data_IF_197499081381
#
_entry.id   IF_197499081381
#
_cell.length_a   1.000
_cell.length_b   1.000
_cell.length_c   1.000
_cell.angle_alpha   90.00
_cell.angle_beta   90.00
_cell.angle_gamma   90.00
#
_symmetry.space_group_name_H-M   'P 1'
#
loop_
_entity.id
_entity.type
_entity.pdbx_description
1 polymer ?
#
# COMPACT_ATOMS: atom_id res chain seq x y z
N UNK A 1 35.28 4.44 28.04
CA UNK A 1 33.85 5.56 28.49
C UNK A 1 33.72 5.79 27.41
N UNK A 2 34.36 6.42 25.67
CA UNK A 2 34.31 6.66 24.75
C UNK A 2 33.58 5.06 23.69
N UNK A 3 34.08 4.55 23.81
CA UNK A 3 33.95 3.21 23.30
C UNK A 3 31.90 2.92 23.63
N UNK A 4 31.58 2.85 24.85
CA UNK A 4 30.57 2.57 25.46
C UNK A 4 29.74 4.00 24.95
N UNK A 5 30.12 5.09 25.11
CA UNK A 5 28.96 6.00 24.07
C UNK A 5 28.94 6.26 22.99
N UNK A 6 30.08 5.85 22.14
CA UNK A 6 29.60 5.07 20.21
C UNK A 6 29.01 4.04 20.09
N UNK A 7 28.71 3.08 21.10
CA UNK A 7 27.94 1.49 21.06
C UNK A 7 26.29 2.05 21.19
N UNK A 8 26.13 3.36 22.12
CA UNK A 8 25.38 3.54 22.91
C UNK A 8 24.59 4.64 21.29
N UNK A 9 25.04 5.69 21.33
CA UNK A 9 24.55 6.43 19.88
C UNK A 9 24.48 5.58 18.51
N UNK A 10 24.87 4.41 18.58
CA UNK A 10 24.74 3.68 17.37
C UNK A 10 23.44 2.90 17.70
N UNK A 11 22.93 2.20 18.49
CA UNK A 11 21.76 2.01 18.99
C UNK A 11 20.70 2.27 18.59
N UNK A 12 21.03 3.23 19.29
CA UNK A 12 20.25 4.66 19.27
C UNK A 12 19.45 5.06 18.02
N UNK A 13 20.59 4.73 16.82
CA UNK A 13 20.13 5.12 15.64
C UNK A 13 19.65 4.39 14.66
N UNK A 14 19.53 2.49 15.39
CA UNK A 14 19.48 1.58 14.66
C UNK A 14 17.64 1.21 13.97
N UNK A 15 17.00 2.33 15.00
CA UNK A 15 15.69 2.11 14.37
C UNK A 15 15.20 3.74 15.11
N UNK A 16 13.93 4.09 13.74
CA UNK A 16 13.80 5.49 13.24
C UNK A 16 12.39 5.55 13.41
N UNK A 17 11.90 6.29 13.96
CA UNK A 17 10.52 6.81 12.84
C UNK A 17 10.71 7.53 11.98
N UNK A 18 10.23 8.08 10.74
CA UNK A 18 10.52 8.75 9.79
C UNK A 18 8.82 9.16 9.20
N UNK A 19 8.96 10.10 8.22
CA UNK A 19 7.90 10.40 7.32
C UNK A 19 8.65 10.54 5.58
N UNK A 20 7.53 9.74 5.33
CA UNK A 20 8.79 9.58 3.63
C UNK A 20 8.35 11.49 2.95
N UNK A 21 9.48 12.16 2.59
CA UNK A 21 9.47 13.35 2.10
C UNK A 21 9.58 13.70 0.78
N UNK A 22 10.12 12.42 0.01
CA UNK A 22 10.25 13.00 -1.55
C UNK A 22 9.99 11.28 -2.01
N UNK A 23 9.34 11.45 -3.30
CA UNK A 23 9.17 9.95 -4.28
C UNK A 23 9.40 10.33 -5.15
N UNK A 24 10.21 9.19 -5.81
CA UNK A 24 10.74 9.04 -7.30
C UNK A 24 10.03 7.77 -7.35
N UNK A 25 8.85 7.60 -8.36
CA UNK A 25 7.90 6.92 -8.81
C UNK A 25 8.57 5.64 -9.78
N UNK A 26 9.60 6.77 -10.93
CA UNK A 26 9.97 5.76 -12.25
C UNK A 26 11.47 4.64 -11.67
N UNK A 27 11.82 4.82 -10.19
CA UNK A 27 13.01 3.92 -10.30
C UNK A 27 12.66 3.39 -8.69
N UNK A 28 11.41 3.96 -8.01
CA UNK A 28 10.76 3.28 -6.83
C UNK A 28 11.69 3.95 -5.30
N UNK A 29 12.28 4.74 -5.47
CA UNK A 29 13.28 5.21 -4.20
C UNK A 29 12.07 6.17 -3.79
N UNK A 30 12.51 6.64 -2.71
CA UNK A 30 12.33 7.52 -1.63
C UNK A 30 12.98 8.44 -1.04
N UNK A 31 12.95 9.34 -0.60
CA UNK A 31 13.72 9.79 0.79
C UNK A 31 12.86 10.11 1.94
N UNK A 32 13.11 9.81 3.24
CA UNK A 32 12.49 9.57 4.39
C UNK A 32 13.10 11.39 5.01
N UNK A 33 12.32 12.06 5.85
CA UNK A 33 12.42 13.08 6.74
C UNK A 33 12.70 11.76 8.51
N UNK A 34 14.12 11.87 9.15
CA UNK A 34 13.60 11.30 10.35
C UNK A 34 14.83 12.53 10.98
N UNK A 35 13.46 12.87 12.15
CA UNK A 35 14.15 13.77 13.00
C UNK A 35 14.58 15.20 12.24
N UNK A 36 14.15 15.57 11.01
CA UNK A 36 14.88 17.29 10.44
C UNK A 36 15.63 16.82 9.87
N UNK A 37 16.27 15.37 9.14
CA UNK A 37 17.02 14.88 8.05
C UNK A 37 16.71 14.20 6.86
N UNK A 38 16.51 14.19 6.10
CA UNK A 38 16.54 13.51 4.58
C UNK A 38 17.83 12.85 4.42
N UNK A 39 17.27 11.25 4.21
CA UNK A 39 17.89 10.11 3.82
C UNK A 39 18.61 10.56 2.43
N UNK A 40 19.46 9.80 2.13
CA UNK A 40 19.63 9.47 0.66
C UNK A 40 18.23 8.84 -0.11
N UNK A 41 18.45 8.72 -1.74
CA UNK A 41 17.39 7.79 -2.23
C UNK A 41 17.53 6.23 -1.69
N UNK A 42 16.46 5.88 -0.91
CA UNK A 42 16.67 4.81 -0.67
C UNK A 42 15.17 3.50 -1.66
N UNK A 43 15.59 2.43 -1.27
CA UNK A 43 14.53 1.65 -2.17
C UNK A 43 13.28 1.31 -1.26
N UNK A 44 12.13 2.01 -1.73
CA UNK A 44 10.81 2.23 -1.14
C UNK A 44 10.29 -0.22 -1.01
N UNK A 45 10.00 -0.14 0.25
CA UNK A 45 8.93 -1.34 0.10
C UNK A 45 8.37 -2.37 -1.09
N UNK A 46 8.67 -3.41 -1.41
CA UNK A 46 7.68 -3.84 -2.64
C UNK A 46 7.58 -5.21 -2.40
N UNK A 47 6.37 -5.59 -2.63
CA UNK A 47 5.77 -7.17 -2.41
C UNK A 47 6.72 -7.82 -3.89
N UNK A 48 7.51 -8.51 -3.46
CA UNK A 48 8.71 -9.25 -4.45
C UNK A 48 9.23 -10.47 -4.09
N UNK A 49 8.33 -11.37 -4.64
CA UNK A 49 8.99 -12.82 -4.37
C UNK A 49 8.46 -13.75 -5.91
N UNK A 50 8.92 -14.77 -5.65
CA UNK A 50 9.03 -15.45 -7.21
C UNK A 50 7.63 -15.62 -7.91
N UNK A 51 5.89 -15.80 -7.19
CA UNK A 51 5.52 -15.99 -7.50
C UNK A 51 4.39 -14.63 -7.57
N UNK A 52 4.70 -13.63 -7.14
CA UNK A 52 4.33 -12.24 -6.88
C UNK A 52 5.39 -11.26 -7.04
N UNK A 53 4.79 -10.33 -7.95
CA UNK A 53 5.44 -8.98 -7.81
C UNK A 53 4.02 -7.99 -8.11
N UNK A 54 4.12 -7.12 -6.72
CA UNK A 54 3.42 -6.07 -6.92
C UNK A 54 4.16 -4.92 -6.35
N UNK A 55 3.39 -3.62 -6.60
CA UNK A 55 3.93 -2.12 -6.52
C UNK A 55 2.71 -1.39 -5.75
N UNK A 56 3.15 -1.07 -4.53
CA UNK A 56 2.32 -0.09 -4.23
C UNK A 56 2.76 1.23 -4.19
N UNK A 57 2.37 2.42 -4.75
CA UNK A 57 3.03 3.42 -4.97
C UNK A 57 3.10 4.43 -3.50
N UNK A 58 3.77 4.24 -2.83
CA UNK A 58 4.03 5.34 -1.75
C UNK A 58 3.73 6.44 -1.61
N UNK A 59 3.73 7.43 -0.82
CA UNK A 59 3.27 9.35 -1.45
C UNK A 59 4.20 9.86 -0.25
N UNK A 60 4.19 10.90 -0.39
CA UNK A 60 4.69 12.13 0.83
C UNK A 60 3.58 12.32 1.49
N UNK A 61 4.44 11.71 3.09
CA UNK A 61 3.41 12.63 4.53
C UNK A 61 3.53 10.58 4.93
N UNK A 62 3.37 9.68 4.08
CA UNK A 62 3.46 8.73 4.58
C UNK A 62 4.41 8.02 6.29
N UNK A 63 3.93 7.97 6.86
CA UNK A 63 4.53 7.56 8.47
C UNK A 63 5.20 5.88 8.35
N UNK A 64 6.57 5.73 8.68
CA UNK A 64 7.05 4.83 8.66
C UNK A 64 8.38 4.39 9.33
N UNK A 65 7.95 2.96 9.95
CA UNK A 65 9.33 2.61 10.81
C UNK A 65 10.66 2.49 9.86
N UNK A 66 11.87 3.07 10.33
CA UNK A 66 12.45 2.59 9.52
C UNK A 66 13.81 2.06 10.28
N UNK A 67 14.99 1.14 9.46
CA UNK A 67 15.77 0.22 10.35
C UNK A 67 16.97 1.51 9.55
N UNK A 68 18.32 1.28 10.16
CA UNK A 68 19.30 2.09 9.60
C UNK A 68 20.77 1.25 10.05
N UNK A 69 21.16 0.69 8.63
CA UNK A 69 22.25 -0.67 9.06
C UNK A 69 23.42 0.38 9.04
N UNK A 70 24.05 -0.04 10.53
CA UNK A 70 25.16 0.84 11.32
C UNK A 70 24.54 1.89 12.08
N UNK A 71 23.85 1.96 12.00
CA UNK A 71 23.40 3.16 12.85
C UNK A 71 23.22 4.29 11.76
N UNK A 72 23.48 4.39 10.51
CA UNK A 72 23.46 5.60 9.75
C UNK A 72 21.99 5.56 9.38
N UNK A 73 21.88 6.92 9.92
CA UNK A 73 20.23 7.62 9.10
C UNK A 73 20.50 8.14 7.43
N UNK A 74 21.34 8.15 7.05
CA UNK A 74 21.97 8.61 5.48
C UNK A 74 21.04 7.37 4.41
N UNK A 75 21.24 5.80 5.05
CA UNK A 75 21.08 4.73 4.22
C UNK A 75 19.86 3.91 5.13
N UNK A 76 18.99 4.58 5.85
CA UNK A 76 18.22 3.62 6.48
C UNK A 76 16.93 3.14 4.98
N UNK A 77 16.84 1.86 5.29
CA UNK A 77 15.98 1.06 4.59
C UNK A 77 14.17 1.17 5.51
N UNK A 78 13.17 0.56 5.18
CA UNK A 78 11.89 1.00 5.76
C UNK A 78 11.36 -0.57 6.18
N UNK A 79 11.02 -0.62 6.98
CA UNK A 79 11.16 -2.07 7.69
C UNK A 79 9.32 -1.93 7.67
N UNK A 80 8.91 -0.93 8.11
CA UNK A 80 7.19 -0.97 7.96
C UNK A 80 6.24 0.18 7.71
N UNK A 81 5.12 0.24 6.89
CA UNK A 81 4.61 1.47 6.91
C UNK A 81 3.74 1.79 7.92
N UNK A 82 3.20 2.97 8.57
CA UNK A 82 2.42 3.15 9.23
C UNK A 82 1.57 3.82 9.26
N UNK A 83 -0.08 3.38 9.78
CA UNK A 83 -1.16 4.69 9.99
C UNK A 83 -0.43 5.52 10.63
N UNK A 84 -1.16 6.55 10.28
CA UNK A 84 -0.78 7.87 10.45
C UNK A 84 -2.23 8.86 10.93
N UNK A 85 -1.92 10.21 11.76
CA UNK A 85 -3.49 11.23 11.48
C UNK A 85 -3.80 11.48 10.22
N UNK A 86 -2.69 11.52 9.55
CA UNK A 86 -3.00 11.88 7.84
C UNK A 86 -3.23 10.91 7.01
N UNK A 87 -3.38 9.70 7.30
CA UNK A 87 -3.66 8.41 6.18
C UNK A 87 -4.14 7.50 7.51
N UNK A 88 -5.47 7.59 8.13
CA UNK A 88 -5.71 6.81 9.08
C UNK A 88 -6.70 6.05 8.09
N UNK A 89 -7.06 3.97 8.56
CA UNK A 89 -7.53 3.41 8.26
C UNK A 89 -8.93 3.72 7.72
N UNK A 90 -9.32 3.67 6.54
CA UNK A 90 -10.64 3.79 5.98
C UNK A 90 -11.96 3.61 6.70
N UNK A 91 -11.84 2.34 8.04
CA UNK A 91 -12.81 1.61 8.07
C UNK A 91 -12.67 1.50 10.04
N UNK A 92 -13.52 2.50 10.79
CA UNK A 92 -13.37 1.79 12.28
C UNK A 92 -14.15 0.53 12.50
N UNK A 93 -14.52 -0.29 11.44
CA UNK A 93 -15.70 -1.33 12.10
C UNK A 93 -14.92 -2.42 11.48
N UNK A 94 -14.67 -3.34 12.78
CA UNK A 94 -13.55 -4.18 12.65
C UNK A 94 -14.08 -5.83 12.06
N UNK A 95 -15.34 -5.84 11.41
CA UNK A 95 -15.88 -6.85 10.64
C UNK A 95 -15.45 -6.26 9.22
N UNK A 96 -14.77 -5.44 8.49
CA UNK A 96 -14.73 -4.40 7.29
C UNK A 96 -12.94 -5.21 6.90
N UNK A 97 -12.96 -5.67 5.97
CA UNK A 97 -11.71 -5.39 5.26
C UNK A 97 -11.79 -4.71 4.05
N UNK A 98 -11.04 -2.99 3.69
CA UNK A 98 -10.90 -2.85 2.98
C UNK A 98 -9.79 -2.10 2.21
N UNK A 99 -10.05 -1.37 0.66
CA UNK A 99 -8.75 -1.21 -0.09
C UNK A 99 -9.47 0.13 -0.52
N UNK A 100 -9.11 1.76 -0.36
CA UNK A 100 -9.46 2.50 -0.85
C UNK A 100 -8.25 3.09 -1.54
N UNK A 101 -8.93 3.69 -2.89
CA UNK A 101 -7.60 4.79 -3.29
C UNK A 101 -8.70 6.36 -3.37
N UNK A 102 -7.42 7.19 -3.62
CA UNK A 102 -7.59 8.72 -3.53
C UNK A 102 -8.75 8.97 -4.42
N UNK A 103 -9.58 8.47 -5.48
CA UNK A 103 -10.52 9.15 -6.38
C UNK A 103 -11.75 8.23 -6.10
N UNK A 104 -12.19 7.25 -4.89
CA UNK A 104 -12.73 7.05 -4.16
C UNK A 104 -13.48 5.41 -5.31
N UNK A 105 -12.53 5.18 -5.69
CA UNK A 105 -12.38 3.46 -5.74
C UNK A 105 -12.06 2.39 -4.81
N UNK A 106 -12.92 1.61 -4.36
CA UNK A 106 -13.18 0.92 -3.30
C UNK A 106 -13.09 -0.93 -3.75
N UNK A 107 -12.35 -1.62 -3.12
CA UNK A 107 -12.76 -3.08 -2.57
C UNK A 107 -12.88 -3.57 -1.12
N UNK A 108 -14.39 -3.43 -0.75
CA UNK A 108 -14.35 -3.96 -0.11
C UNK A 108 -15.19 -5.22 0.71
N UNK A 109 -14.78 -6.26 1.69
CA UNK A 109 -15.37 -7.08 2.72
C UNK A 109 -15.70 -7.07 3.68
N UNK A 110 -16.92 -7.36 3.78
CA UNK A 110 -17.46 -7.69 5.30
C UNK A 110 -18.59 -8.78 5.56
N UNK A 111 -17.86 -9.23 6.84
CA UNK A 111 -17.78 -10.39 7.54
C UNK A 111 -19.32 -10.79 8.20
N UNK A 112 -19.29 -9.45 8.34
CA UNK A 112 -21.07 -9.83 9.25
C UNK A 112 -22.27 -10.15 8.64
N UNK A 113 -22.15 -9.58 7.44
CA UNK A 113 -23.28 -10.09 6.41
C UNK A 113 -22.56 -11.00 4.97
N UNK A 114 -21.21 -10.99 5.05
CA UNK A 114 -21.13 -12.00 4.09
C UNK A 114 -20.35 -11.38 2.61
N UNK A 115 -20.77 -9.99 2.61
CA UNK A 115 -21.21 -9.37 1.79
C UNK A 115 -19.71 -9.05 0.77
N UNK A 116 -19.68 -9.12 -0.89
CA UNK A 116 -17.97 -8.72 -1.02
C UNK A 116 -18.55 -7.30 -2.07
N UNK A 117 -17.45 -5.93 -2.51
CA UNK A 117 -17.74 -5.44 -2.99
C UNK A 117 -16.86 -4.17 -3.86
N UNK A 118 -17.04 -4.32 -5.01
CA UNK A 118 -16.25 -3.75 -5.82
C UNK A 118 -16.66 -2.84 -6.31
N UNK A 119 -16.39 -1.55 -6.34
CA UNK A 119 -17.07 -0.20 -6.71
C UNK A 119 -15.60 0.87 -7.67
N UNK A 120 -15.52 0.40 -9.09
CA UNK A 120 -14.96 1.63 -9.42
C UNK A 120 -15.57 3.24 -9.50
N UNK A 121 -15.14 4.42 -9.45
CA UNK A 121 -15.35 5.51 -10.55
C UNK A 121 -15.38 6.09 -11.46
N UNK A 122 -14.65 4.94 -11.98
CA UNK A 122 -14.60 5.37 -13.84
C UNK A 122 -14.80 3.62 -14.40
N UNK A 123 -14.35 3.49 -15.08
CA UNK A 123 -14.58 1.83 -16.07
C UNK A 123 -14.21 1.24 -14.99
N UNK A 124 -15.03 -0.31 -14.64
CA UNK A 124 -14.20 -1.57 -13.99
C UNK A 124 -14.30 -2.66 -15.17
N UNK A 125 -13.05 -2.89 -15.75
CA UNK A 125 -12.69 -4.10 -16.73
C UNK A 125 -12.35 -5.10 -16.01
N UNK A 126 -13.49 -6.19 -16.44
CA UNK A 126 -12.78 -7.85 -16.27
C UNK A 126 -12.42 -8.51 -17.19
N UNK A 127 -11.16 -8.74 -17.49
CA UNK A 127 -11.15 -9.76 -18.96
C UNK A 127 -10.37 -11.00 -18.54
N UNK A 128 -10.44 -12.32 -19.83
CA UNK A 128 -9.30 -13.31 -19.48
C UNK A 128 -9.59 -13.29 -21.04
N UNK A 129 -8.18 -14.31 -21.07
CA UNK A 129 -7.89 -14.50 -22.10
C UNK A 129 -8.77 -16.40 -22.18
N UNK A 130 -8.98 -16.92 -21.06
CA UNK A 130 -10.09 -18.15 -21.27
C UNK A 130 -11.75 -17.60 -21.23
N UNK A 131 -12.42 -18.68 -20.31
CA UNK A 131 -13.82 -18.13 -20.06
C UNK A 131 -13.91 -17.18 -18.78
N UNK A 132 -14.68 -16.01 -18.90
CA UNK A 132 -15.12 -15.66 -17.44
C UNK A 132 -16.96 -16.35 -17.39
N UNK A 133 -16.74 -17.46 -16.49
CA UNK A 133 -17.80 -17.76 -15.89
C UNK A 133 -18.13 -17.28 -14.55
N UNK A 134 -19.80 -16.30 -14.34
CA UNK A 134 -20.13 -15.91 -13.39
C UNK A 134 -21.66 -16.60 -13.08
N UNK A 135 -21.60 -17.29 -12.16
CA UNK A 135 -23.10 -17.96 -11.10
C UNK A 135 -23.65 -17.60 -10.22
N UNK A 136 -24.89 -17.14 -10.30
CA UNK A 136 -25.60 -17.18 -8.76
C UNK A 136 -26.44 -18.11 -8.97
N UNK A 137 -26.41 -18.44 -7.40
CA UNK A 137 -28.22 -19.87 -7.15
C UNK A 137 -28.75 -19.05 -6.83
N UNK A 138 -28.78 -17.78 -6.45
CA UNK A 138 -30.26 -16.93 -6.68
C UNK A 138 -30.13 -16.48 -7.93
N UNK A 139 -30.44 -14.93 -7.75
CA UNK A 139 -30.54 -13.83 -9.18
C UNK A 139 -29.58 -13.43 -8.93
N UNK A 140 -29.21 -12.90 -11.03
CA UNK A 140 -28.09 -12.29 -11.38
C UNK A 140 -28.84 -11.38 -11.79
N UNK A 141 -28.25 -9.95 -11.59
CA UNK A 141 -28.80 -8.61 -11.83
C UNK A 141 -27.56 -7.97 -12.72
N UNK A 142 -28.76 -7.62 -13.68
CA UNK A 142 -27.80 -6.71 -14.89
C UNK A 142 -28.22 -5.68 -14.71
N UNK A 143 -27.85 -4.20 -14.55
CA UNK A 143 -28.38 -2.35 -15.09
C UNK A 143 -27.21 -2.02 -15.52
N UNK A 144 -27.78 -1.38 -16.73
CA UNK A 144 -27.00 -0.49 -17.51
C UNK A 144 -28.00 0.71 -18.54
N UNK A 145 -27.79 1.69 -19.04
CA UNK A 145 -27.81 2.11 -20.27
C UNK A 145 -28.08 1.46 -21.67
N UNK A 146 -27.60 0.36 -21.27
CA UNK A 146 -26.87 -0.50 -22.71
C UNK A 146 -26.40 -1.65 -22.02
N UNK A 147 -26.69 -2.90 -22.06
CA UNK A 147 -26.35 -4.31 -22.27
C UNK A 147 -26.12 -5.32 -23.42
N UNK A 148 -25.28 -5.29 -23.66
CA UNK A 148 -24.57 -6.22 -25.06
C UNK A 148 -24.42 -7.42 -24.75
N UNK A 149 -24.70 -8.03 -25.67
CA UNK A 149 -24.29 -9.29 -25.69
C UNK A 149 -23.70 -10.05 -26.91
N UNK A 150 -22.82 -10.21 -27.13
CA UNK A 150 -21.58 -10.57 -28.45
C UNK A 150 -21.54 -11.84 -28.73
N UNK A 151 -21.82 -12.74 -29.52
CA UNK A 151 -20.87 -13.88 -29.54
C UNK A 151 -20.27 -13.47 -30.84
N UNK A 152 -18.99 -14.31 -30.67
CA UNK A 152 -18.26 -13.95 -31.73
C UNK A 152 -18.27 -14.78 -33.14
N UNK A 153 -18.28 -13.48 -33.74
CA UNK A 153 -18.50 -13.71 -35.27
C UNK A 153 -17.33 -14.41 -35.86
#
# INVERSE_FOLDING_TARGET
MEALSEIARQIQNVLAFGTIAEVNHEDVLVRININGRLTNWVSGPGIVGNNLRASNHLRVGTQCLVGCPAGDPANAVILTILNSNSLFTPSSNGAVDTVVWNDGTTVKYDTSNKNMAVHSMGDLVLTAVGAIRIKADGDLWLDGAKIHALEDS
#
